data_IF_132774643389
#
_entry.id   IF_132774643389
#
_cell.length_a   1.000
_cell.length_b   1.000
_cell.length_c   1.000
_cell.angle_alpha   90.00
_cell.angle_beta   90.00
_cell.angle_gamma   90.00
#
_symmetry.space_group_name_H-M   'P 1'
#
loop_
_entity.id
_entity.type
_entity.pdbx_description
1 polymer ?
#
# COMPACT_ATOMS: atom_id res chain seq x y z
N UNK A 1 0.65 -22.81 -31.55
CA UNK A 1 0.04 -23.56 -30.67
C UNK A 1 -0.98 -22.55 -30.64
N UNK A 2 -2.09 -23.16 -30.65
CA UNK A 2 -3.52 -21.62 -30.08
C UNK A 2 -3.25 -22.09 -28.85
N UNK A 3 -4.08 -20.55 -28.06
CA UNK A 3 -4.32 -20.30 -26.86
C UNK A 3 -4.78 -21.91 -25.94
N UNK A 4 -5.70 -22.37 -26.67
CA UNK A 4 -6.32 -23.07 -25.90
C UNK A 4 -5.34 -24.69 -25.66
N UNK A 5 -3.88 -24.76 -26.58
CA UNK A 5 -3.14 -26.09 -25.98
C UNK A 5 -2.64 -25.66 -24.77
N UNK A 6 -2.15 -24.28 -24.55
CA UNK A 6 -1.71 -24.41 -23.47
C UNK A 6 -2.42 -23.78 -22.44
N UNK A 7 -3.86 -24.39 -21.91
CA UNK A 7 -4.59 -24.62 -20.82
C UNK A 7 -4.61 -26.05 -20.37
N UNK A 8 -4.19 -26.68 -21.25
CA UNK A 8 -4.12 -28.12 -20.83
C UNK A 8 -3.09 -28.53 -20.35
N UNK A 9 -1.97 -27.55 -20.34
CA UNK A 9 -0.79 -27.75 -19.84
C UNK A 9 -0.61 -27.03 -18.23
N UNK A 10 -0.58 -28.12 -17.25
CA UNK A 10 -1.54 -28.12 -15.65
C UNK A 10 0.11 -27.16 -15.34
N UNK A 11 1.07 -27.04 -15.74
CA UNK A 11 2.62 -26.52 -14.91
C UNK A 11 1.67 -24.86 -15.54
N UNK A 12 1.81 -24.67 -16.68
CA UNK A 12 1.63 -23.70 -17.10
C UNK A 12 0.49 -22.81 -17.23
N UNK A 13 -0.62 -23.60 -17.07
CA UNK A 13 -1.71 -22.86 -16.57
C UNK A 13 -1.51 -22.75 -15.15
N UNK A 14 -1.12 -23.37 -14.02
CA UNK A 14 -0.96 -22.86 -12.88
C UNK A 14 0.17 -21.55 -12.40
N UNK A 15 1.31 -21.60 -13.22
CA UNK A 15 2.19 -20.64 -13.63
C UNK A 15 1.39 -19.13 -13.85
N UNK A 16 0.49 -19.15 -14.79
CA UNK A 16 0.15 -17.95 -15.56
C UNK A 16 -0.98 -17.86 -14.24
N UNK A 17 -1.82 -18.58 -13.74
CA UNK A 17 -2.67 -17.93 -12.67
C UNK A 17 -1.78 -17.22 -11.55
N UNK A 18 -0.84 -17.98 -10.71
CA UNK A 18 -0.21 -17.40 -10.21
C UNK A 18 0.47 -16.49 -10.02
N UNK A 19 1.14 -15.55 -12.00
CA UNK A 19 1.63 -14.75 -12.13
C UNK A 19 0.18 -13.44 -11.92
N UNK A 20 -0.86 -14.02 -12.67
CA UNK A 20 -2.21 -12.73 -12.86
C UNK A 20 -2.41 -12.30 -11.13
N UNK A 21 -2.22 -13.76 -10.58
CA UNK A 21 -3.27 -13.00 -9.21
C UNK A 21 -2.41 -12.41 -8.42
N UNK A 22 -1.00 -12.96 -8.35
CA UNK A 22 -0.22 -12.16 -7.74
C UNK A 22 -0.37 -10.63 -8.06
N UNK A 23 -0.15 -10.36 -9.28
CA UNK A 23 0.18 -9.28 -10.31
C UNK A 23 -1.01 -7.94 -9.87
N UNK A 24 -2.56 -8.91 -9.65
CA UNK A 24 -3.88 -7.80 -9.52
C UNK A 24 -3.44 -7.84 -7.73
N UNK A 25 -3.00 -8.90 -6.79
CA UNK A 25 -3.17 -8.60 -5.51
C UNK A 25 -2.09 -7.25 -5.19
N UNK A 26 -1.00 -7.24 -5.63
CA UNK A 26 0.18 -6.21 -5.61
C UNK A 26 0.05 -5.06 -6.20
N UNK A 27 -1.23 -4.97 -7.21
CA UNK A 27 -1.46 -3.32 -7.68
C UNK A 27 -2.55 -2.74 -6.59
N UNK A 28 -3.51 -3.79 -6.39
CA UNK A 28 -4.64 -3.41 -5.20
C UNK A 28 -3.99 -2.28 -4.33
N UNK A 29 -2.50 -3.29 -3.49
CA UNK A 29 -2.39 -3.16 -2.55
C UNK A 29 -1.25 -1.98 -2.79
N UNK A 30 -0.63 -1.65 -3.71
CA UNK A 30 -0.22 -0.68 -4.11
C UNK A 30 -0.80 0.60 -4.26
N UNK A 31 -1.80 0.73 -4.53
CA UNK A 31 -2.80 1.44 -4.76
C UNK A 31 -3.23 2.65 -3.63
N UNK A 32 -3.11 1.56 -2.69
CA UNK A 32 -4.00 1.56 -1.60
C UNK A 32 -2.42 2.06 -0.82
N UNK A 33 -1.49 1.84 -0.90
CA UNK A 33 -0.37 2.37 -0.25
C UNK A 33 -0.16 3.97 -0.52
N UNK A 34 -0.23 4.59 -1.90
CA UNK A 34 -0.16 5.43 -2.58
C UNK A 34 -1.32 6.58 -2.11
N UNK A 35 -2.52 5.71 -1.79
CA UNK A 35 -3.46 7.19 -1.57
C UNK A 35 -3.47 7.01 0.07
N UNK A 36 -2.91 6.22 0.82
CA UNK A 36 -2.97 6.25 2.19
C UNK A 36 -1.64 7.40 2.87
N UNK A 37 -0.71 7.01 2.22
CA UNK A 37 0.77 7.72 2.38
C UNK A 37 0.20 9.00 2.17
N UNK A 38 -0.45 9.69 1.38
CA UNK A 38 -0.48 10.93 0.71
C UNK A 38 -1.55 11.46 1.70
N UNK A 39 -2.87 10.69 2.38
CA UNK A 39 -3.44 11.12 3.14
C UNK A 39 -3.32 11.20 4.48
N UNK A 40 -2.00 10.16 5.14
CA UNK A 40 -1.17 9.88 6.19
C UNK A 40 -0.31 11.65 6.13
N UNK A 41 0.16 12.24 5.32
CA UNK A 41 0.87 13.36 5.27
C UNK A 41 0.04 14.54 5.68
N UNK A 42 -1.19 14.43 5.03
CA UNK A 42 -2.17 15.92 5.66
C UNK A 42 -2.59 15.46 6.77
N UNK A 43 -2.90 14.17 7.29
CA UNK A 43 -3.12 13.73 8.45
C UNK A 43 -2.21 14.55 10.02
N UNK A 44 -0.70 14.13 9.27
CA UNK A 44 0.33 14.56 10.02
C UNK A 44 0.71 15.92 11.13
N UNK A 45 0.67 16.85 9.99
CA UNK A 45 0.21 18.45 10.37
C UNK A 45 -0.71 18.72 11.62
N UNK A 46 -1.58 17.87 12.06
CA UNK A 46 -2.44 17.98 13.36
C UNK A 46 -1.86 16.79 14.47
N UNK A 47 -0.70 16.16 14.32
CA UNK A 47 -0.27 15.33 15.27
C UNK A 47 0.75 16.28 15.77
N UNK A 48 1.50 17.10 15.22
CA UNK A 48 2.81 17.75 15.72
C UNK A 48 1.72 18.90 16.60
N UNK A 49 1.48 19.20 17.11
CA UNK A 49 0.52 19.59 18.04
C UNK A 49 0.28 19.17 19.18
N UNK A 50 0.51 17.89 19.54
CA UNK A 50 0.23 17.26 20.75
C UNK A 50 -0.72 16.11 21.01
N UNK A 51 -1.69 16.09 19.39
CA UNK A 51 -2.60 15.44 19.26
C UNK A 51 -2.19 13.91 18.58
N UNK A 52 -2.78 12.67 19.56
CA UNK A 52 -2.15 11.31 19.06
C UNK A 52 -3.37 11.02 17.99
N UNK A 53 -3.18 10.90 17.11
CA UNK A 53 -3.71 9.66 16.04
C UNK A 53 -4.91 10.62 15.12
N UNK A 54 -4.71 11.53 14.32
CA UNK A 54 -5.52 11.53 13.39
C UNK A 54 -5.79 11.23 12.04
N UNK A 55 -6.82 11.02 11.72
CA UNK A 55 -7.20 10.50 10.49
C UNK A 55 -8.21 11.35 9.79
N UNK A 56 -7.76 11.68 8.43
CA UNK A 56 -8.57 12.64 7.56
C UNK A 56 -9.54 12.11 7.09
N UNK A 57 -10.16 10.55 7.12
CA UNK A 57 -11.24 9.79 6.81
C UNK A 57 -12.47 10.17 7.08
N UNK A 58 -14.02 9.88 6.37
CA UNK A 58 -14.84 10.29 6.71
C UNK A 58 -15.29 9.80 7.63
N UNK A 59 -15.07 8.49 8.04
CA UNK A 59 -14.95 7.65 8.83
C UNK A 59 -15.21 8.02 10.17
N UNK A 60 -13.57 8.66 10.51
CA UNK A 60 -13.00 8.91 11.48
C UNK A 60 -13.71 10.42 12.03
N UNK A 61 -14.14 11.53 11.13
CA UNK A 61 -14.62 12.59 11.17
C UNK A 61 -15.83 12.15 11.90
N UNK A 62 -16.80 11.38 11.56
CA UNK A 62 -17.86 10.73 11.85
C UNK A 62 -17.79 10.56 13.13
N UNK A 63 -17.01 9.94 13.69
CA UNK A 63 -16.84 8.87 14.78
C UNK A 63 -16.67 10.18 15.67
N UNK A 64 -15.92 11.41 15.87
CA UNK A 64 -15.55 12.41 16.68
C UNK A 64 -16.36 13.38 16.72
N UNK A 65 -17.36 13.49 15.46
CA UNK A 65 -18.57 13.97 15.67
C UNK A 65 -19.87 13.43 16.59
N UNK A 66 -20.45 12.23 16.31
CA UNK A 66 -21.04 11.23 17.36
C UNK A 66 -20.63 11.35 18.83
N UNK A 67 -19.11 10.67 18.97
CA UNK A 67 -18.66 11.27 20.62
C UNK A 67 -18.84 12.44 21.61
N UNK A 68 -18.54 13.76 20.42
CA UNK A 68 -19.52 14.55 20.82
C UNK A 68 -20.25 15.18 20.95
N UNK A 69 -21.43 14.38 20.53
CA UNK A 69 -22.81 14.78 20.17
C UNK A 69 -23.75 13.55 21.57
N UNK A 70 -23.13 12.64 21.42
CA UNK A 70 -23.06 11.70 23.21
C UNK A 70 -22.96 12.04 24.22
N UNK A 71 -22.25 13.61 24.07
CA UNK A 71 -21.99 14.32 25.51
C UNK A 71 -21.00 13.18 26.17
N UNK A 72 -19.60 12.41 25.54
CA UNK A 72 -18.65 11.88 26.12
C UNK A 72 -17.81 13.78 26.69
N UNK A 73 -17.62 13.59 28.11
CA UNK A 73 -17.16 15.18 28.22
C UNK A 73 -16.17 15.44 27.37
N UNK A 74 -16.33 16.44 26.47
CA UNK A 74 -15.16 17.01 25.56
C UNK A 74 -14.01 17.33 25.99
N UNK A 75 -13.26 16.31 26.47
CA UNK A 75 -11.65 16.83 26.39
C UNK A 75 -11.35 18.02 25.36
N UNK A 76 -10.94 18.99 26.06
CA UNK A 76 -10.52 20.01 25.12
C UNK A 76 -9.52 19.56 23.40
N UNK A 77 -9.39 18.57 23.96
CA UNK A 77 -8.78 17.58 22.53
C UNK A 77 -9.64 17.13 21.38
N UNK A 78 -10.88 16.61 22.05
CA UNK A 78 -11.54 16.10 20.94
C UNK A 78 -11.73 17.08 20.19
N UNK A 79 -12.54 18.62 20.28
CA UNK A 79 -13.03 18.95 19.62
C UNK A 79 -12.16 19.81 19.07
N UNK A 80 -10.39 19.92 19.29
CA UNK A 80 -9.52 20.33 18.81
C UNK A 80 -9.00 19.45 17.45
N UNK A 81 -9.30 18.07 17.81
CA UNK A 81 -8.90 16.62 16.64
C UNK A 81 -10.04 17.40 15.43
N UNK A 82 -11.57 17.08 15.96
CA UNK A 82 -12.49 17.54 14.85
C UNK A 82 -12.62 18.83 13.83
N UNK A 83 -11.85 19.46 14.69
CA UNK A 83 -11.68 20.85 13.73
C UNK A 83 -10.68 20.97 12.63
N UNK A 84 -9.28 19.91 13.53
CA UNK A 84 -8.21 19.91 12.35
C UNK A 84 -8.36 19.04 11.26
N UNK A 85 -8.66 17.67 11.64
CA UNK A 85 -9.24 16.97 10.61
C UNK A 85 -10.15 17.51 9.95
N UNK A 86 -11.45 18.15 10.03
CA UNK A 86 -11.95 18.78 9.37
C UNK A 86 -11.16 19.61 8.12
N UNK A 87 -10.48 20.43 8.88
CA UNK A 87 -9.30 21.75 7.74
C UNK A 87 -8.51 20.86 7.45
N UNK A 88 -7.54 19.78 7.34
CA UNK A 88 -6.93 19.09 6.63
C UNK A 88 -7.64 18.21 5.54
N UNK A 89 -8.86 17.90 5.76
CA UNK A 89 -9.56 17.16 4.56
C UNK A 89 -10.07 18.11 4.15
N UNK A 90 -10.15 18.98 4.31
CA UNK A 90 -10.96 20.32 3.21
C UNK A 90 -9.44 20.49 2.24
N UNK A 91 -8.43 20.68 2.71
CA UNK A 91 -7.52 20.80 1.94
C UNK A 91 -7.17 19.67 1.43
N UNK A 92 -6.65 18.33 1.71
CA UNK A 92 -6.43 17.11 0.36
C UNK A 92 -7.67 17.19 -0.16
N UNK A 93 -9.31 17.54 -0.14
CA UNK A 93 -9.71 17.54 -1.11
C UNK A 93 -9.27 18.41 -2.10
N UNK A 94 -9.20 19.56 -1.68
CA UNK A 94 -9.24 20.67 -2.68
C UNK A 94 -8.01 20.56 -3.29
N UNK A 95 -6.55 19.74 -2.52
CA UNK A 95 -5.11 19.70 -3.44
C UNK A 95 -5.24 18.69 -4.33
N UNK A 96 -5.75 16.89 -3.81
CA UNK A 96 -5.61 15.81 -4.43
C UNK A 96 -6.72 15.57 -5.15
N UNK A 97 -8.09 15.69 -4.74
CA UNK A 97 -9.35 15.22 -5.30
C UNK A 97 -10.13 16.58 -6.37
N UNK A 98 -9.24 17.42 -6.02
CA UNK A 98 -10.32 18.60 -7.09
C UNK A 98 -11.45 19.00 -6.80
N UNK A 99 -12.55 20.05 -7.53
CA UNK A 99 -13.51 20.13 -7.21
C UNK A 99 -14.55 19.35 -7.94
N UNK A 100 -14.60 18.18 -8.30
CA UNK A 100 -15.58 17.26 -9.16
C UNK A 100 -15.80 15.77 -8.60
N UNK A 101 -16.54 15.37 -8.70
CA UNK A 101 -17.48 14.22 -8.57
C UNK A 101 -16.65 12.78 -9.00
N UNK A 102 -16.72 11.94 -8.20
CA UNK A 102 -16.00 10.70 -8.15
C UNK A 102 -14.56 11.12 -7.72
N UNK A 103 -14.79 10.49 -6.27
CA UNK A 103 -13.44 10.46 -5.41
C UNK A 103 -12.28 9.83 -5.32
N UNK A 104 -12.60 8.59 -5.83
CA UNK A 104 -11.91 7.25 -6.06
C UNK A 104 -10.63 7.12 -6.89
N UNK A 105 -11.84 7.58 -8.04
CA UNK A 105 -10.67 7.37 -9.43
C UNK A 105 -9.62 8.41 -9.32
N UNK A 106 -10.08 9.72 -8.82
CA UNK A 106 -8.77 11.04 -8.75
C UNK A 106 -8.23 10.52 -7.50
N UNK A 107 -8.51 9.94 -6.56
CA UNK A 107 -7.25 9.56 -4.87
C UNK A 107 -5.90 9.32 -5.80
N UNK A 108 -6.18 8.48 -6.48
CA UNK A 108 -5.21 7.68 -6.94
C UNK A 108 -3.92 8.57 -8.28
N UNK A 109 -4.58 8.92 -8.78
CA UNK A 109 -4.01 10.24 -10.17
C UNK A 109 -3.52 11.32 -9.47
N UNK A 110 -4.31 11.87 -8.05
CA UNK A 110 -4.15 13.21 -7.31
C UNK A 110 -2.74 12.97 -6.68
N UNK A 111 -2.80 11.49 -6.31
CA UNK A 111 -1.87 11.26 -5.22
C UNK A 111 -0.50 10.90 -5.54
N UNK A 112 -0.46 10.70 -6.55
CA UNK A 112 0.78 10.23 -7.64
C UNK A 112 0.78 11.41 -8.59
N UNK A 113 0.26 12.70 -8.71
CA UNK A 113 0.66 13.95 -8.95
C UNK A 113 1.55 14.16 -7.84
N UNK A 114 0.83 14.29 -6.69
CA UNK A 114 1.30 14.81 -5.46
C UNK A 114 2.65 13.93 -5.34
N UNK A 115 3.09 13.35 -5.32
CA UNK A 115 4.55 12.15 -5.03
C UNK A 115 5.14 12.82 -5.85
N UNK A 116 4.87 12.76 -7.27
CA UNK A 116 5.81 13.08 -8.37
C UNK A 116 6.11 14.67 -7.69
N UNK A 117 5.33 15.69 -7.23
CA UNK A 117 5.52 17.17 -7.27
C UNK A 117 6.28 17.16 -6.35
N UNK A 118 6.71 16.02 -4.83
CA UNK A 118 7.33 15.71 -3.78
C UNK A 118 8.60 15.12 -3.97
N UNK A 119 9.04 15.06 -5.68
CA UNK A 119 10.09 13.84 -6.08
C UNK A 119 10.20 12.79 -5.14
N UNK A 120 9.28 11.94 -4.85
CA UNK A 120 9.29 10.32 -4.54
C UNK A 120 9.00 9.80 -5.70
N UNK A 121 8.61 10.23 -6.61
CA UNK A 121 8.56 9.45 -8.35
C UNK A 121 8.45 10.09 -8.77
N UNK A 122 9.18 9.47 -10.75
CA UNK A 122 10.00 9.91 -11.38
C UNK A 122 8.69 10.60 -12.70
N UNK A 123 8.33 11.06 -13.35
CA UNK A 123 7.42 11.13 -14.61
C UNK A 123 7.05 10.21 -15.08
N UNK A 124 8.37 9.30 -15.58
CA UNK A 124 8.48 8.30 -16.46
C UNK A 124 8.00 7.02 -15.27
N UNK A 125 8.17 6.97 -14.13
CA UNK A 125 7.51 6.00 -13.15
C UNK A 125 6.24 6.19 -13.20
N UNK A 126 5.26 7.44 -13.07
CA UNK A 126 3.95 7.96 -12.98
C UNK A 126 3.35 7.21 -14.71
N UNK A 127 4.02 7.60 -15.28
CA UNK A 127 3.26 6.48 -16.98
C UNK A 127 3.43 5.43 -16.75
N UNK A 128 5.13 4.35 -16.00
CA UNK A 128 4.98 3.05 -15.79
C UNK A 128 3.66 2.91 -14.92
N UNK A 129 3.10 3.52 -14.06
CA UNK A 129 2.25 3.06 -13.39
C UNK A 129 0.89 2.57 -13.82
N UNK A 130 0.50 3.65 -14.69
CA UNK A 130 -0.57 3.96 -15.41
C UNK A 130 -0.83 2.81 -16.55
N UNK A 131 0.15 2.54 -16.97
CA UNK A 131 0.45 1.19 -17.95
C UNK A 131 0.62 -0.58 -17.15
N UNK A 132 0.92 -0.30 -16.10
CA UNK A 132 0.43 -1.57 -14.86
C UNK A 132 -0.99 -1.36 -15.06
N UNK A 133 -1.42 -0.19 -14.62
CA UNK A 133 -2.94 -0.06 -14.32
C UNK A 133 -3.92 -1.07 -15.43
N UNK A 134 -3.32 -0.48 -16.83
CA UNK A 134 -4.02 -0.84 -17.83
C UNK A 134 -3.90 -2.27 -17.57
N UNK A 135 -2.89 -2.68 -17.58
CA UNK A 135 -2.40 -4.48 -18.05
C UNK A 135 -2.93 -4.98 -16.50
N UNK A 136 -3.08 -4.57 -15.55
CA UNK A 136 -4.38 -5.42 -14.40
C UNK A 136 -5.72 -5.31 -14.47
N UNK A 137 -5.91 -4.15 -15.64
CA UNK A 137 -7.59 -3.88 -15.45
C UNK A 137 -7.61 -5.22 -16.89
N UNK A 138 -6.37 -5.23 -17.60
CA UNK A 138 -6.77 -6.04 -18.58
C UNK A 138 -7.02 -7.74 -17.87
N UNK A 139 -6.09 -7.94 -17.44
CA UNK A 139 -5.50 -8.98 -16.45
C UNK A 139 -7.31 -9.54 -15.55
N UNK A 140 -8.21 -8.53 -14.95
CA UNK A 140 -9.13 -8.85 -14.12
C UNK A 140 -10.28 -9.25 -15.00
N UNK A 141 -10.49 -8.53 -16.22
CA UNK A 141 -11.67 -8.36 -17.26
C UNK A 141 -11.71 -9.34 -18.44
N UNK A 142 -10.18 -9.75 -18.51
CA UNK A 142 -10.31 -10.73 -19.68
C UNK A 142 -9.30 -12.38 -19.12
N UNK A 143 -9.17 -12.28 -17.47
CA UNK A 143 -8.86 -13.87 -16.76
C UNK A 143 -8.26 -14.62 -17.87
N UNK A 144 -9.47 -15.11 -18.28
CA UNK A 144 -9.49 -16.63 -18.87
C UNK A 144 -8.40 -16.63 -20.58
N UNK A 145 -9.07 -15.29 -20.84
CA UNK A 145 -7.45 -15.47 -22.36
C UNK A 145 -6.68 -14.88 -21.76
N UNK A 146 -6.13 -14.05 -21.13
CA UNK A 146 -5.24 -14.04 -20.57
C UNK A 146 -4.18 -15.06 -19.92
N UNK A 147 -4.50 -16.19 -19.19
CA UNK A 147 -4.20 -17.02 -18.59
C UNK A 147 -4.23 -17.99 -19.57
N UNK A 148 -5.25 -18.18 -20.67
CA UNK A 148 -4.98 -19.21 -22.13
C UNK A 148 -3.83 -18.72 -23.25
N UNK A 149 -3.91 -17.37 -23.17
CA UNK A 149 -2.77 -16.80 -24.00
C UNK A 149 -0.97 -16.90 -23.30
N UNK A 150 -0.90 -17.07 -22.03
CA UNK A 150 0.02 -16.88 -21.19
C UNK A 150 0.75 -15.66 -21.43
N UNK A 151 0.87 -15.41 -19.67
CA UNK A 151 1.89 -14.35 -19.20
C UNK A 151 3.14 -14.44 -19.14
N UNK A 152 3.80 -13.36 -19.54
CA UNK A 152 5.15 -12.74 -20.01
C UNK A 152 6.04 -12.45 -19.00
N UNK A 153 7.34 -12.42 -19.74
CA UNK A 153 8.31 -11.98 -18.86
C UNK A 153 8.16 -10.19 -18.38
N UNK A 154 7.30 -9.47 -19.53
CA UNK A 154 7.06 -8.20 -19.09
C UNK A 154 5.86 -8.02 -17.82
N UNK A 155 5.13 -9.12 -18.13
CA UNK A 155 4.56 -9.51 -16.72
C UNK A 155 5.22 -9.61 -15.03
N UNK A 156 6.14 -9.72 -15.39
CA UNK A 156 7.06 -10.22 -13.90
C UNK A 156 8.03 -8.56 -14.03
N UNK A 157 8.51 -8.90 -14.83
CA UNK A 157 9.16 -7.07 -14.86
C UNK A 157 8.43 -5.92 -14.57
N UNK A 158 6.98 -5.92 -14.86
CA UNK A 158 6.28 -4.87 -14.28
C UNK A 158 5.84 -5.37 -12.54
N UNK A 159 5.56 -6.25 -11.82
CA UNK A 159 5.66 -6.78 -10.85
C UNK A 159 6.80 -6.26 -9.77
N UNK A 160 8.08 -6.63 -10.69
CA UNK A 160 9.26 -6.28 -9.62
C UNK A 160 9.21 -4.84 -9.69
N UNK A 161 9.23 -3.99 -11.17
CA UNK A 161 9.17 -2.16 -10.77
C UNK A 161 8.30 -2.03 -9.91
N UNK A 162 7.22 -2.44 -9.41
CA UNK A 162 5.71 -2.30 -8.68
C UNK A 162 6.43 -2.20 -7.21
N UNK A 163 7.05 -3.26 -7.13
CA UNK A 163 7.32 -3.94 -5.55
C UNK A 163 8.59 -2.74 -5.36
N UNK A 164 9.17 -2.16 -6.40
CA UNK A 164 10.74 -1.60 -5.92
C UNK A 164 9.59 -0.06 -5.74
N UNK A 165 9.08 0.33 -6.49
CA UNK A 165 7.94 1.78 -6.33
C UNK A 165 7.55 1.41 -4.88
N UNK A 166 6.98 0.74 -4.53
CA UNK A 166 6.42 0.45 -2.91
C UNK A 166 6.96 0.57 -2.23
N UNK A 167 8.58 -0.07 -2.10
CA UNK A 167 9.22 -0.52 -1.25
C UNK A 167 9.88 1.42 -0.83
N UNK A 168 9.94 2.19 -1.90
CA UNK A 168 10.74 3.59 -2.03
C UNK A 168 9.45 4.87 -1.55
N UNK A 169 8.29 4.12 -1.88
CA UNK A 169 7.35 5.24 -1.23
C UNK A 169 7.14 4.69 0.62
N UNK A 170 7.38 3.96 0.64
CA UNK A 170 7.12 3.12 1.97
C UNK A 170 8.53 3.62 2.73
N UNK A 171 9.40 3.54 2.56
CA UNK A 171 11.18 4.37 2.64
C UNK A 171 11.06 5.92 3.31
N UNK A 172 9.97 6.50 1.67
CA UNK A 172 9.94 7.79 1.97
C UNK A 172 8.59 8.17 3.16
N UNK A 173 7.67 7.04 3.64
CA UNK A 173 6.50 7.76 4.10
C UNK A 173 7.37 7.26 5.56
N UNK A 174 8.01 5.96 6.01
CA UNK A 174 8.62 6.07 7.31
C UNK A 174 9.80 7.32 7.51
N UNK A 175 10.40 7.60 6.87
CA UNK A 175 11.40 9.00 6.90
C UNK A 175 10.69 10.48 7.09
N UNK A 176 9.47 10.50 6.36
CA UNK A 176 9.10 11.54 6.69
C UNK A 176 7.82 11.82 7.49
N UNK A 177 7.05 10.58 7.47
CA UNK A 177 5.98 10.64 9.02
C UNK A 177 6.10 10.20 9.72
N UNK A 178 5.74 8.59 9.69
CA UNK A 178 6.37 7.60 11.10
C UNK A 178 7.39 8.13 11.79
N UNK A 179 8.75 8.44 11.42
CA UNK A 179 9.77 8.98 12.43
C UNK A 179 9.67 10.01 13.02
N UNK A 180 9.09 11.24 12.38
CA UNK A 180 9.00 12.27 12.90
C UNK A 180 7.63 12.25 13.92
N UNK A 181 6.46 11.74 13.82
CA UNK A 181 5.34 11.35 14.92
C UNK A 181 6.16 10.88 16.30
N UNK A 182 6.79 9.60 15.80
CA UNK A 182 6.66 8.44 16.92
C UNK A 182 7.78 8.90 17.79
N UNK A 183 8.54 10.07 17.33
CA UNK A 183 10.30 10.09 17.79
C UNK A 183 10.81 9.20 17.42
N UNK A 184 10.93 7.91 16.64
CA UNK A 184 11.98 6.99 16.41
C UNK A 184 12.99 7.70 16.13
N UNK A 185 14.32 6.87 16.76
CA UNK A 185 15.57 6.95 16.08
C UNK A 185 15.73 5.33 15.79
N UNK A 186 15.48 5.46 14.71
CA UNK A 186 15.90 3.78 13.89
C UNK A 186 17.94 3.39 14.49
N UNK A 187 17.70 2.42 14.67
CA UNK A 187 18.57 2.15 15.19
C UNK A 187 20.15 2.41 13.82
N UNK A 188 21.33 2.55 14.36
CA UNK A 188 22.83 3.16 13.48
C UNK A 188 22.54 2.57 12.48
N UNK A 189 22.37 0.52 12.68
CA UNK A 189 22.98 0.06 11.50
C UNK A 189 21.09 -0.20 10.74
N UNK A 190 20.45 0.39 10.98
CA UNK A 190 18.79 0.18 10.29
C UNK A 190 19.07 1.58 9.49
N UNK A 191 19.03 1.56 8.06
CA UNK A 191 18.73 2.48 7.12
C UNK A 191 17.12 3.09 7.05
N UNK A 192 16.61 3.61 7.34
CA UNK A 192 15.07 4.26 6.16
C UNK A 192 14.38 3.29 5.80
N UNK A 193 15.43 3.09 4.30
CA UNK A 193 15.06 2.35 3.08
C UNK A 193 14.76 0.72 3.65
N UNK A 194 15.84 0.05 4.52
CA UNK A 194 15.61 -1.50 4.98
C UNK A 194 13.94 -1.31 5.64
N UNK A 195 13.72 -0.39 6.46
CA UNK A 195 12.68 -0.53 6.81
C UNK A 195 11.24 -0.70 5.75
N UNK A 196 10.51 -1.70 6.52
CA UNK A 196 9.34 -2.31 5.70
C UNK A 196 8.59 -2.71 6.13
N UNK A 197 6.87 -2.37 5.74
CA UNK A 197 5.87 -2.29 6.46
C UNK A 197 5.52 -3.94 6.18
N UNK A 198 4.51 -4.25 7.33
CA UNK A 198 4.14 -5.74 7.51
C UNK A 198 3.50 -6.56 6.24
N UNK A 199 2.57 -5.35 5.57
CA UNK A 199 1.79 -5.91 4.56
C UNK A 199 3.02 -6.51 3.44
N UNK A 200 3.45 -5.33 3.37
CA UNK A 200 5.08 -5.37 2.49
C UNK A 200 5.76 -6.78 1.89
N UNK A 201 5.84 -6.63 3.76
CA UNK A 201 6.94 -8.09 4.06
C UNK A 201 6.06 -9.25 4.03
N UNK A 202 4.42 -9.39 4.00
CA UNK A 202 3.61 -10.63 3.19
C UNK A 202 3.86 -10.72 2.28
N UNK A 203 3.78 -9.79 1.68
CA UNK A 203 3.87 -9.57 -0.60
C UNK A 203 5.26 -10.18 -0.87
N UNK A 204 6.08 -8.95 -0.27
CA UNK A 204 7.30 -9.72 -0.76
C UNK A 204 7.69 -11.73 -1.03
N UNK A 205 7.52 -11.43 0.71
CA UNK A 205 7.64 -13.62 0.91
C UNK A 205 6.62 -13.93 -0.09
N UNK A 206 5.41 -13.54 -0.10
CA UNK A 206 4.63 -14.54 -1.56
C UNK A 206 5.39 -14.11 -2.94
N UNK A 207 5.86 -13.30 -2.98
CA UNK A 207 6.48 -13.20 -4.16
C UNK A 207 7.76 -14.09 -4.29
N UNK A 208 9.05 -14.55 -3.23
CA UNK A 208 9.87 -15.46 -3.42
C UNK A 208 9.56 -16.71 -3.18
N UNK A 209 8.40 -16.69 -2.58
CA UNK A 209 7.76 -18.25 -2.77
C UNK A 209 7.35 -18.82 -3.88
N UNK A 210 6.41 -17.81 -4.57
CA UNK A 210 5.67 -18.24 -6.02
C UNK A 210 6.87 -18.19 -6.92
N UNK A 211 7.98 -17.39 -7.13
CA UNK A 211 8.56 -17.32 -8.01
C UNK A 211 10.20 -17.70 -8.00
N UNK A 212 10.64 -17.31 -6.59
CA UNK A 212 12.20 -17.75 -6.32
C UNK A 212 12.10 -18.97 -5.25
N UNK A 213 11.39 -20.26 -5.93
CA UNK A 213 11.54 -21.72 -4.85
C UNK A 213 11.89 -21.08 -3.74
N UNK A 214 11.50 -20.33 -2.35
CA UNK A 214 12.38 -19.89 -1.10
C UNK A 214 10.80 -20.77 -0.42
N UNK A 215 9.68 -21.35 -0.97
CA UNK A 215 9.26 -21.86 -0.31
C UNK A 215 8.97 -22.53 0.95
N UNK A 216 9.99 -23.60 0.81
CA UNK A 216 10.51 -24.81 1.76
C UNK A 216 11.46 -23.90 3.45
N UNK A 217 12.45 -23.35 2.98
CA UNK A 217 13.04 -22.22 3.66
C UNK A 217 12.01 -21.29 4.42
N UNK A 218 11.16 -20.48 3.40
CA UNK A 218 10.17 -19.77 4.77
C UNK A 218 9.45 -20.38 5.61
N UNK A 219 8.77 -22.02 4.93
CA UNK A 219 8.20 -22.77 5.99
C UNK A 219 9.39 -22.79 7.30
N UNK A 220 10.36 -23.60 6.62
CA UNK A 220 11.22 -23.87 7.95
C UNK A 220 11.89 -21.94 9.25
N UNK A 221 11.66 -21.18 8.12
CA UNK A 221 12.08 -19.73 9.54
C UNK A 221 10.24 -19.31 9.92
N UNK A 222 9.54 -20.02 9.52
CA UNK A 222 7.99 -19.57 10.13
C UNK A 222 8.03 -21.01 11.32
N UNK A 223 8.20 -21.78 11.29
CA UNK A 223 8.02 -22.87 12.27
C UNK A 223 9.43 -22.52 13.45
N UNK A 224 10.11 -21.92 13.45
CA UNK A 224 11.38 -21.77 14.28
C UNK A 224 11.02 -20.56 14.73
N UNK A 225 10.40 -19.78 14.24
CA UNK A 225 9.04 -18.38 15.13
C UNK A 225 8.62 -18.58 16.03
N UNK A 226 7.74 -19.51 15.40
CA UNK A 226 6.38 -19.68 16.32
C UNK A 226 6.70 -20.98 17.44
N UNK A 227 8.02 -21.40 17.23
CA UNK A 227 8.64 -22.03 18.61
C UNK A 227 8.79 -21.73 19.57
N UNK A 228 10.14 -20.57 19.50
CA UNK A 228 10.52 -19.61 19.89
C UNK A 228 9.38 -18.57 20.60
N UNK A 229 8.08 -18.01 20.05
CA UNK A 229 7.11 -17.55 20.67
C UNK A 229 6.71 -18.17 21.88
N UNK A 230 6.44 -19.59 21.41
CA UNK A 230 5.42 -20.52 22.23
C UNK A 230 6.08 -20.63 23.66
N UNK A 231 7.65 -20.62 23.24
CA UNK A 231 8.66 -21.09 24.78
C UNK A 231 8.50 -19.19 25.14
N UNK A 232 8.60 -18.92 24.87
CA UNK A 232 8.25 -17.48 25.55
C UNK A 232 7.42 -16.91 26.22
N UNK A 233 6.26 -18.05 26.08
CA UNK A 233 4.84 -17.35 26.93
C UNK A 233 4.70 -18.93 27.96
N UNK A 234 5.57 -19.16 27.60
CA UNK A 234 5.15 -20.60 28.88
C UNK A 234 5.97 -20.18 30.37
N UNK A 235 7.06 -19.29 30.23
CA UNK A 235 7.86 -18.52 30.80
C UNK A 235 7.19 -17.68 31.76
#
# INVERSE_FOLDING_TARGET
MSGIDNLFQEETLLSNIKIAAYFILLYEHFEDVVISTVKEFYAHDCVLNGQLFLSIDDAYIQCLETRIENGEKPCTHLKHSLVSAKRERKIYKKEILGSKKNEDAKALRGSLKWLQEHYVISEEENELIFSIRKRRNTLVHELLKEIGNGLDEQDIQMIVKLLKLQQRINAWRVKQIDMPIMEIKLPKEVKPDDVMGGDDAVLESMFRILFCGEGPQFKEALEKESAKLLSKQQR
#
